data_IF_694890802842
#
_entry.id   IF_694890802842
#
_cell.length_a   1.000
_cell.length_b   1.000
_cell.length_c   1.000
_cell.angle_alpha   90.00
_cell.angle_beta   90.00
_cell.angle_gamma   90.00
#
_symmetry.space_group_name_H-M   'P 1'
#
loop_
_entity.id
_entity.type
_entity.pdbx_description
1 polymer ?
#
# COMPACT_ATOMS: atom_id res chain seq x y z
N UNK A 1 -25.27 17.30 1.95
CA UNK A 1 -24.98 15.87 1.85
C UNK A 1 -23.79 15.99 1.48
N UNK A 2 -23.20 15.37 2.97
CA UNK A 2 -21.75 14.86 3.28
C UNK A 2 -21.44 13.84 2.84
N UNK A 3 -20.80 12.82 1.47
CA UNK A 3 -20.30 12.22 1.02
C UNK A 3 -19.52 11.65 2.01
N UNK A 4 -19.43 10.46 3.29
CA UNK A 4 -18.12 9.95 3.67
C UNK A 4 -18.12 8.63 2.41
N UNK A 5 -16.65 8.83 1.67
CA UNK A 5 -16.69 7.64 0.99
C UNK A 5 -16.44 6.47 1.95
N UNK A 6 -17.18 5.05 1.67
CA UNK A 6 -17.27 3.88 2.53
C UNK A 6 -16.27 3.31 2.94
N UNK A 7 -15.29 3.17 4.28
CA UNK A 7 -13.90 2.77 4.17
C UNK A 7 -14.09 1.07 4.26
N UNK A 8 -14.68 -0.03 3.33
CA UNK A 8 -15.43 -0.83 3.58
C UNK A 8 -14.62 -2.01 2.52
N UNK A 9 -13.84 -1.59 1.47
CA UNK A 9 -13.20 -2.28 1.05
C UNK A 9 -11.41 -1.94 1.06
N UNK A 10 -10.67 -3.01 1.47
CA UNK A 10 -9.36 -2.79 0.66
C UNK A 10 -9.38 -2.98 -0.87
N UNK A 11 -9.56 -1.39 -1.21
CA UNK A 11 -9.97 -1.39 -2.43
C UNK A 11 -8.94 -1.45 -3.72
N UNK A 12 -8.86 -2.11 -4.56
CA UNK A 12 -7.81 -1.93 -5.43
C UNK A 12 -7.44 -0.63 -5.96
N UNK A 13 -8.30 0.30 -5.36
CA UNK A 13 -7.78 1.88 -5.14
C UNK A 13 -6.68 2.35 -4.35
N UNK A 14 -6.67 1.59 -2.92
CA UNK A 14 -5.98 1.44 -2.01
C UNK A 14 -4.61 0.71 -2.13
N UNK A 15 -4.21 -0.18 -2.88
CA UNK A 15 -3.08 -0.78 -3.37
C UNK A 15 -2.68 0.28 -4.53
N UNK A 16 -3.16 0.92 -5.48
CA UNK A 16 -2.82 1.25 -6.43
C UNK A 16 -2.34 2.79 -5.88
N UNK A 17 -3.08 3.55 -5.64
CA UNK A 17 -2.63 4.78 -4.39
C UNK A 17 -1.09 4.38 -3.79
N UNK A 18 -1.08 3.15 -2.82
CA UNK A 18 -0.21 2.53 -2.49
C UNK A 18 1.16 2.82 -3.16
N UNK A 19 0.99 1.64 -4.51
CA UNK A 19 2.05 1.93 -5.47
C UNK A 19 2.49 2.59 -6.15
N UNK A 20 1.44 4.27 -6.66
CA UNK A 20 1.89 5.29 -6.96
C UNK A 20 3.08 5.73 -6.07
N UNK A 21 2.47 5.88 -4.59
CA UNK A 21 3.06 6.54 -3.64
C UNK A 21 4.87 6.43 -3.30
N UNK A 22 4.89 4.81 -3.10
CA UNK A 22 5.96 4.20 -3.85
C UNK A 22 7.06 4.21 -4.72
N UNK A 23 6.46 4.55 -6.29
CA UNK A 23 6.93 4.74 -7.38
C UNK A 23 7.89 6.32 -7.35
N UNK A 24 6.73 7.05 -6.48
CA UNK A 24 7.38 8.55 -6.84
C UNK A 24 8.23 8.58 -5.54
N UNK A 25 8.40 7.69 -4.39
CA UNK A 25 9.50 7.63 -3.45
C UNK A 25 11.13 7.38 -3.94
N UNK A 26 10.95 6.55 -5.63
CA UNK A 26 11.77 6.05 -6.39
C UNK A 26 12.05 4.80 -6.06
N UNK A 27 11.34 4.04 -5.43
CA UNK A 27 10.61 2.26 -5.62
C UNK A 27 10.96 1.70 -6.99
N UNK A 28 11.25 0.49 -7.48
CA UNK A 28 10.95 -0.11 -8.62
C UNK A 28 9.47 -0.45 -8.80
N UNK A 29 8.91 -0.24 -9.47
CA UNK A 29 6.92 -0.49 -9.73
C UNK A 29 6.97 -1.97 -9.60
N UNK A 30 8.26 -2.98 -9.85
CA UNK A 30 8.11 -4.55 -9.66
C UNK A 30 8.25 -4.64 -8.18
N UNK A 31 9.01 -4.20 -7.33
CA UNK A 31 9.51 -4.67 -6.40
C UNK A 31 8.23 -3.92 -4.94
N UNK A 32 7.67 -2.84 -5.22
CA UNK A 32 6.73 -1.73 -4.63
C UNK A 32 5.25 -2.75 -4.97
N UNK A 33 5.32 -3.31 -5.81
CA UNK A 33 3.93 -4.40 -6.08
C UNK A 33 3.94 -5.52 -5.23
N UNK A 34 4.94 -6.07 -5.51
CA UNK A 34 5.42 -7.27 -4.54
C UNK A 34 5.45 -6.71 -2.72
N UNK A 35 6.11 -5.77 -2.77
CA UNK A 35 5.66 -5.33 -1.00
C UNK A 35 4.08 -4.64 -0.76
N UNK A 36 3.45 -4.49 -1.54
CA UNK A 36 2.40 -3.54 -1.33
C UNK A 36 1.33 -4.66 -1.19
N UNK A 37 1.29 -6.25 -1.98
CA UNK A 37 0.36 -6.96 -1.88
C UNK A 37 1.03 -7.98 -0.69
N UNK A 38 2.29 -8.08 -0.63
CA UNK A 38 2.40 -8.80 1.06
C UNK A 38 1.83 -8.35 1.69
N UNK A 39 1.91 -6.45 1.93
CA UNK A 39 1.45 -5.90 2.89
C UNK A 39 -0.26 -5.91 2.95
N UNK A 40 -1.41 -6.06 1.76
CA UNK A 40 -2.23 -6.25 1.88
C UNK A 40 -2.66 -7.55 2.67
N UNK A 41 -2.03 -8.79 2.17
CA UNK A 41 -2.10 -9.94 2.52
C UNK A 41 -2.07 -10.28 4.41
N UNK A 42 -1.15 -9.40 4.50
CA UNK A 42 -0.84 -9.17 6.06
C UNK A 42 -1.77 -8.58 6.83
N UNK A 43 -2.33 -7.90 6.43
CA UNK A 43 -3.77 -6.76 6.96
C UNK A 43 -4.49 -6.57 5.92
N UNK A 44 -5.86 -7.83 5.91
CA UNK A 44 -6.89 -7.50 5.36
C UNK A 44 -7.91 -6.78 5.57
N UNK A 45 -7.69 -5.40 5.10
CA UNK A 45 -8.27 -3.96 6.20
C UNK A 45 -7.41 -2.67 5.82
N UNK A 46 -6.35 -3.12 5.84
CA UNK A 46 -5.08 -2.12 6.05
C UNK A 46 -5.58 -0.42 4.74
N UNK A 47 -5.68 0.38 5.81
CA UNK A 47 -5.94 1.80 4.79
C UNK A 47 -4.40 1.99 3.95
N UNK A 48 -4.76 2.66 2.97
CA UNK A 48 -3.32 3.04 2.40
C UNK A 48 -2.55 3.54 3.02
N UNK A 49 -2.30 4.53 3.76
CA UNK A 49 -1.46 4.95 4.17
C UNK A 49 -0.16 3.13 5.55
N UNK A 50 -0.89 2.81 6.09
CA UNK A 50 -0.86 0.99 6.61
C UNK A 50 0.11 0.76 5.74
N UNK A 51 -0.59 0.34 4.57
CA UNK A 51 0.15 -0.37 3.09
C UNK A 51 1.40 0.07 2.95
N UNK A 52 1.81 1.61 2.80
CA UNK A 52 2.38 2.13 2.35
C UNK A 52 3.45 1.63 3.60
N UNK A 53 3.38 2.39 4.54
CA UNK A 53 4.29 1.92 5.96
C UNK A 53 4.81 0.46 5.90
N UNK A 54 4.29 -0.73 5.67
CA UNK A 54 4.54 -1.98 6.18
C UNK A 54 4.84 -2.27 4.45
N UNK A 55 4.69 -1.62 3.51
CA UNK A 55 5.37 -2.04 2.07
C UNK A 55 7.16 -1.19 2.03
N UNK A 56 7.54 -0.30 2.93
CA UNK A 56 8.14 0.33 3.22
C UNK A 56 9.46 -0.49 4.00
N UNK A 57 8.57 -0.98 5.17
CA UNK A 57 9.22 -2.09 5.55
C UNK A 57 9.77 -3.30 5.28
N UNK A 58 8.91 -3.80 4.41
CA UNK A 58 9.15 -5.13 3.42
C UNK A 58 10.38 -4.85 2.16
N UNK A 59 10.39 -3.66 2.05
CA UNK A 59 11.54 -2.98 1.07
C UNK A 59 12.91 -2.46 1.63
N UNK A 60 12.67 -2.11 2.93
CA UNK A 60 14.48 -1.74 3.47
C UNK A 60 15.44 -2.86 3.62
N UNK A 61 16.63 -2.26 3.55
CA UNK A 61 17.49 -3.50 3.55
C UNK A 61 17.65 -4.81 4.91
N UNK A 62 17.85 -5.18 5.23
CA UNK A 62 17.76 -6.06 6.02
C UNK A 62 19.26 -6.35 6.26
N UNK A 63 19.83 -5.62 7.23
CA UNK A 63 21.42 -5.72 8.24
C UNK A 63 20.87 -6.49 9.04
#
# INVERSE_FOLDING_TARGET
>A
PAAQPAASAVSAAAMADALSALTNLGYAASEAAGAVAQAAALDQGAATPSLIRAALRLLAPKE
#
